data_IF_084240629767
#
_entry.id   IF_084240629767
#
_cell.length_a   1.000
_cell.length_b   1.000
_cell.length_c   1.000
_cell.angle_alpha   90.00
_cell.angle_beta   90.00
_cell.angle_gamma   90.00
#
_symmetry.space_group_name_H-M   'P 1'
#
loop_
_entity.id
_entity.type
_entity.pdbx_description
1 polymer ?
#
# COMPACT_ATOMS: atom_id res chain seq x y z
N UNK A 1 -7.72 -7.04 -10.80
CA UNK A 1 -7.85 -6.08 -10.39
C UNK A 1 -6.84 -4.56 -9.97
N UNK A 2 -7.64 -3.17 -10.27
CA UNK A 2 -7.17 -2.20 -10.72
C UNK A 2 -6.68 -1.67 -9.38
N UNK A 3 -5.12 -0.99 -9.71
CA UNK A 3 -4.47 -0.33 -8.82
C UNK A 3 -4.69 0.39 -7.93
N UNK A 4 -5.52 1.53 -8.99
CA UNK A 4 -5.98 2.79 -9.23
C UNK A 4 -6.93 3.28 -7.31
N UNK A 5 -7.36 2.05 -7.12
CA UNK A 5 -7.61 2.41 -5.44
C UNK A 5 -6.89 2.57 -4.07
N UNK A 6 -5.77 1.36 -4.53
CA UNK A 6 -4.98 1.14 -4.07
C UNK A 6 -3.95 2.64 -3.69
N UNK A 7 -3.69 3.26 -5.22
CA UNK A 7 -2.79 4.54 -5.39
C UNK A 7 -3.38 5.77 -4.79
N UNK A 8 -5.22 5.81 -4.41
CA UNK A 8 -5.72 6.63 -4.01
C UNK A 8 -5.55 6.12 -2.52
N UNK A 9 -5.42 5.65 -2.12
CA UNK A 9 -5.25 5.46 -0.71
C UNK A 9 -3.53 6.31 -0.40
N UNK A 10 -3.06 5.02 -0.72
CA UNK A 10 -1.32 5.55 -0.77
C UNK A 10 -1.43 7.36 -1.02
N UNK A 11 -2.12 7.47 -1.94
CA UNK A 11 -1.72 9.36 -2.04
C UNK A 11 -2.54 9.99 -0.65
N UNK A 12 -3.79 9.34 -0.21
CA UNK A 12 -4.24 10.12 1.32
C UNK A 12 -3.61 10.09 2.11
N UNK A 13 -2.74 8.72 2.68
CA UNK A 13 -2.56 8.54 3.66
C UNK A 13 -1.08 8.22 3.87
N UNK A 14 0.05 7.60 2.49
CA UNK A 14 1.32 7.46 2.52
C UNK A 14 1.94 8.47 2.73
N UNK A 15 1.68 9.74 2.58
CA UNK A 15 2.47 11.15 3.17
C UNK A 15 3.73 11.20 2.02
N UNK A 16 3.89 10.45 0.66
CA UNK A 16 5.15 10.37 0.12
C UNK A 16 5.62 12.15 -0.39
N UNK A 17 6.65 12.00 -0.04
CA UNK A 17 7.37 13.14 -0.87
C UNK A 17 7.34 13.32 -2.60
N UNK A 18 6.98 12.80 -3.20
CA UNK A 18 6.73 12.13 -4.52
C UNK A 18 5.42 12.48 -5.30
N UNK A 19 5.03 12.96 -6.26
CA UNK A 19 3.65 12.19 -6.69
C UNK A 19 3.18 11.11 -7.41
N UNK A 20 2.03 9.98 -6.88
CA UNK A 20 1.91 8.98 -6.33
C UNK A 20 1.66 8.61 -7.95
N UNK A 21 1.00 9.47 -9.08
CA UNK A 21 0.68 9.39 -10.46
C UNK A 21 2.40 8.90 -10.76
N UNK A 22 3.21 9.67 -10.71
CA UNK A 22 4.67 9.95 -11.07
C UNK A 22 5.68 7.75 -10.94
N UNK A 23 5.14 7.44 -9.95
CA UNK A 23 5.36 6.26 -9.42
C UNK A 23 4.60 4.90 -10.65
N UNK A 24 5.94 3.97 -11.04
CA UNK A 24 5.25 3.06 -11.52
C UNK A 24 4.86 1.57 -10.22
N UNK A 25 4.64 0.73 -10.79
CA UNK A 25 3.90 0.29 -10.02
C UNK A 25 5.10 -1.01 -9.04
N UNK A 26 6.07 -1.23 -9.75
CA UNK A 26 7.65 -1.69 -8.88
C UNK A 26 8.12 -0.98 -8.54
N UNK A 27 8.07 0.70 -8.63
CA UNK A 27 9.03 1.45 -7.57
C UNK A 27 8.74 1.66 -6.14
N UNK A 28 9.82 1.59 -5.07
CA UNK A 28 10.08 1.05 -4.09
C UNK A 28 9.84 2.81 -3.37
N UNK A 29 8.23 2.74 -2.41
CA UNK A 29 7.72 3.41 -1.53
C UNK A 29 8.34 4.04 -0.58
N UNK A 30 9.14 3.05 0.06
CA UNK A 30 10.00 3.62 0.86
C UNK A 30 11.44 4.72 0.51
N UNK A 31 11.64 4.83 -0.71
CA UNK A 31 12.36 5.40 -1.56
C UNK A 31 11.65 6.58 -1.47
N UNK A 32 10.43 6.81 -1.94
CA UNK A 32 9.68 6.99 -2.68
C UNK A 32 9.58 8.50 -1.22
N UNK A 33 9.58 8.16 0.07
CA UNK A 33 9.24 8.81 1.17
C UNK A 33 8.28 8.02 2.53
N UNK A 34 7.93 6.65 1.91
CA UNK A 34 6.50 6.26 3.07
C UNK A 34 7.69 6.00 4.47
N UNK A 35 7.18 6.34 5.06
CA UNK A 35 7.62 6.10 6.60
C UNK A 35 7.09 4.81 7.38
N UNK A 36 7.93 4.01 8.61
CA UNK A 36 6.91 3.34 9.23
C UNK A 36 5.87 3.52 9.57
N UNK A 37 5.49 4.53 10.43
CA UNK A 37 4.55 5.14 10.25
C UNK A 37 3.42 5.45 9.65
N UNK A 38 3.54 5.75 8.60
CA UNK A 38 2.45 5.98 7.28
C UNK A 38 2.17 4.21 7.00
N UNK A 39 3.37 4.02 6.94
CA UNK A 39 3.10 2.62 6.14
C UNK A 39 1.69 1.56 6.90
N UNK A 40 2.08 2.07 8.35
CA UNK A 40 0.65 1.66 9.44
C UNK A 40 -0.67 2.26 8.72
N UNK A 41 -0.75 3.71 9.01
CA UNK A 41 -1.75 4.62 8.65
C UNK A 41 -2.02 3.99 7.23
N UNK A 42 -1.15 3.55 6.05
CA UNK A 42 -1.45 3.01 5.13
C UNK A 42 -2.58 1.54 5.09
N UNK A 43 -2.09 0.72 5.95
CA UNK A 43 -2.48 -0.59 6.22
C UNK A 43 -3.89 -0.77 7.00
N UNK A 44 -4.08 0.62 7.68
CA UNK A 44 -5.69 0.30 8.34
C UNK A 44 -6.36 0.86 7.26
N UNK A 45 -6.04 1.76 6.18
CA UNK A 45 -6.88 2.67 5.31
C UNK A 45 -7.09 1.31 4.32
N UNK A 46 -6.45 0.24 3.90
CA UNK A 46 -6.48 -0.62 3.05
C UNK A 46 -7.27 -1.63 3.58
N UNK A 47 -6.87 -1.94 4.74
CA UNK A 47 -8.09 -2.81 5.31
C UNK A 47 -9.55 -2.85 5.64
N UNK A 48 -9.68 -1.31 5.91
CA UNK A 48 -10.98 -0.62 5.79
C UNK A 48 -11.56 -0.41 4.40
N UNK A 49 -11.06 0.05 3.34
CA UNK A 49 -11.56 0.21 2.41
C UNK A 49 -12.06 -1.00 1.46
N UNK A 50 -11.10 -2.67 1.73
CA UNK A 50 -11.18 -3.32 1.03
C UNK A 50 -12.10 -4.78 1.56
N UNK A 51 -12.03 -3.94 3.05
CA UNK A 51 -13.01 -4.83 4.12
C UNK A 51 -11.90 -6.17 4.24
N UNK A 52 -11.08 -5.80 4.60
CA UNK A 52 -10.14 -7.24 4.63
C UNK A 52 -9.25 -7.26 6.38
N UNK A 53 -8.37 -8.24 6.34
CA UNK A 53 -7.47 -8.36 7.43
C UNK A 53 -6.03 -8.72 7.78
N UNK A 54 -5.06 -7.63 7.23
CA UNK A 54 -4.11 -8.60 7.04
C UNK A 54 -3.47 -9.35 7.90
N UNK A 55 -3.45 -10.85 7.82
CA UNK A 55 -2.94 -11.28 8.79
C UNK A 55 -1.06 -11.28 9.35
N UNK A 56 -0.47 -11.71 10.19
CA UNK A 56 0.90 -11.68 10.86
C UNK A 56 1.36 -11.81 10.08
N UNK A 57 1.34 -13.06 8.67
CA UNK A 57 2.58 -13.16 8.26
C UNK A 57 2.70 -11.80 7.40
N UNK A 58 1.61 -11.29 6.60
CA UNK A 58 2.07 -10.27 5.57
C UNK A 58 2.44 -8.45 6.20
N UNK A 59 2.61 -8.74 7.79
CA UNK A 59 2.32 -7.63 8.45
C UNK A 59 4.04 -7.11 8.28
N UNK A 60 4.78 -6.99 7.23
CA UNK A 60 6.34 -6.49 7.34
C UNK A 60 6.39 -5.51 5.57
N UNK A 61 7.38 -5.07 5.96
CA UNK A 61 7.57 -3.93 5.14
C UNK A 61 7.57 -4.24 3.80
N UNK A 62 8.03 -5.67 3.65
CA UNK A 62 7.90 -5.98 1.84
C UNK A 62 6.73 -6.14 1.29
N UNK A 63 5.95 -6.47 2.27
CA UNK A 63 4.21 -6.31 2.11
C UNK A 63 4.18 -4.86 1.23
N UNK A 64 4.47 -3.92 1.54
CA UNK A 64 4.00 -2.54 1.46
C UNK A 64 4.89 -1.55 0.23
N UNK A 65 6.51 -2.35 0.17
CA UNK A 65 7.37 -1.78 -0.59
C UNK A 65 7.14 -1.01 -1.70
N UNK A 66 5.80 -1.62 -2.55
CA UNK A 66 5.11 -1.26 -3.93
C UNK A 66 3.58 -1.12 -4.07
N UNK A 67 3.54 -1.02 -5.02
CA UNK A 67 1.71 -0.84 -5.32
C UNK A 67 1.90 -2.33 -5.91
N UNK A 68 2.53 -2.97 -6.23
CA UNK A 68 2.40 -4.46 -6.79
C UNK A 68 2.48 -5.56 -5.95
N UNK A 69 3.66 -5.11 -4.65
CA UNK A 69 3.09 -5.31 -3.69
C UNK A 69 2.01 -5.80 -2.86
N UNK A 70 1.15 -4.39 -2.45
CA UNK A 70 0.23 -4.20 -1.85
C UNK A 70 -0.70 -4.75 -2.87
N UNK A 71 -0.90 -4.97 -3.98
CA UNK A 71 -2.13 -4.98 -4.96
C UNK A 71 -1.95 -6.66 -4.74
N UNK A 72 -0.52 -7.45 -4.72
CA UNK A 72 -0.47 -8.87 -4.70
C UNK A 72 -1.13 -9.30 -3.33
N UNK A 73 -1.04 -8.57 -2.47
CA UNK A 73 -1.39 -8.76 -0.97
C UNK A 73 -2.59 -9.07 -0.79
N UNK A 74 -3.55 -7.93 -1.17
CA UNK A 74 -4.94 -7.60 -1.48
C UNK A 74 -5.60 -8.67 -2.13
N UNK A 75 -5.05 -9.09 -3.07
CA UNK A 75 -5.78 -9.65 -4.08
C UNK A 75 -6.02 -11.33 -3.58
N UNK A 76 -4.83 -11.77 -2.42
CA UNK A 76 -4.84 -12.54 -1.73
C UNK A 76 -5.86 -12.66 -0.99
N UNK A 77 -6.69 -11.71 -0.46
CA UNK A 77 -6.94 -11.09 0.95
C UNK A 77 -8.77 -11.17 0.81
N UNK A 78 -8.68 -10.67 -0.23
CA UNK A 78 -10.09 -10.26 -0.81
C UNK A 78 -11.21 -11.48 -1.39
N UNK A 79 -12.41 -11.64 -1.03
CA UNK A 79 -13.16 -12.72 -1.46
C UNK A 79 -13.34 -12.84 -2.77
#
# INVERSE_FOLDING_TARGET
MSTDRIRNLITEHGRLAVDVSSLRDEDDLYRAGLTSHASVNLMLAIEDEFEIEFPEALLRRKTFESVAAINDAVSTLVP
#
